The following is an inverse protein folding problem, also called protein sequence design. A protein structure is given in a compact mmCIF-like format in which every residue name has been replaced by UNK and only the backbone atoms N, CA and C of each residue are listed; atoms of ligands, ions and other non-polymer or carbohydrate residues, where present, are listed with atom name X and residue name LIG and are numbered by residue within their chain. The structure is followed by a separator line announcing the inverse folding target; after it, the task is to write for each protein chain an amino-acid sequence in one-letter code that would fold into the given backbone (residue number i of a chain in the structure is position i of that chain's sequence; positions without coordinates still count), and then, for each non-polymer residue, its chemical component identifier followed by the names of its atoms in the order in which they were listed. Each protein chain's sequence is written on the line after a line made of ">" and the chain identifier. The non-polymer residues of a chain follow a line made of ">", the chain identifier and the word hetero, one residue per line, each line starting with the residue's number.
data_IF_284718078880
#
_entry.id   IF_284718078880
#
_cell.length_a   1.000
_cell.length_b   1.000
_cell.length_c   1.000
_cell.angle_alpha   90.00
_cell.angle_beta   90.00
_cell.angle_gamma   90.00
#
_symmetry.space_group_name_H-M   'P 1'
#
loop_
_entity.id
_entity.type
_entity.pdbx_description
1 polymer ?
#
# COMPACT_ATOMS: atom_id res chain seq x y z
N UNK A 1 5.30 22.87 22.98
CA UNK A 1 5.24 22.36 22.20
C UNK A 1 5.66 20.86 22.08
N UNK A 2 7.15 20.94 21.85
CA UNK A 2 7.60 19.48 21.65
C UNK A 2 7.82 18.39 22.40
N UNK A 3 7.95 19.08 23.47
CA UNK A 3 7.55 17.98 25.06
C UNK A 3 6.19 16.85 24.53
N UNK A 4 4.90 17.75 24.34
CA UNK A 4 3.98 17.70 24.10
C UNK A 4 3.85 16.33 23.11
N UNK A 5 4.10 16.63 21.74
CA UNK A 5 4.34 15.67 20.67
C UNK A 5 4.93 14.39 21.16
N UNK A 6 6.39 14.50 21.70
CA UNK A 6 7.06 13.44 22.29
C UNK A 6 6.26 12.18 23.20
N UNK A 7 5.61 12.94 23.93
CA UNK A 7 4.01 12.24 25.02
C UNK A 7 3.46 11.66 24.42
N UNK A 8 3.06 11.94 23.47
CA UNK A 8 1.83 11.61 22.61
C UNK A 8 2.00 10.39 22.04
N UNK A 9 3.51 10.99 21.52
CA UNK A 9 3.76 9.64 20.81
C UNK A 9 3.86 8.33 21.28
N UNK A 10 4.93 8.19 22.95
CA UNK A 10 4.56 7.42 23.91
C UNK A 10 3.28 6.63 24.51
N UNK A 11 2.38 7.87 24.32
CA UNK A 11 0.78 7.30 24.76
C UNK A 11 0.24 6.36 23.33
N UNK A 12 0.32 6.73 22.52
CA UNK A 12 0.19 6.30 21.09
C UNK A 12 0.83 4.52 20.70
N UNK A 13 2.18 4.59 21.19
CA UNK A 13 2.58 3.37 21.10
C UNK A 13 2.44 2.44 21.67
N UNK A 14 2.18 2.82 23.15
CA UNK A 14 1.14 1.73 24.25
C UNK A 14 0.12 1.23 24.10
N UNK A 15 -0.67 2.74 23.72
CA UNK A 15 -1.80 2.10 23.36
C UNK A 15 -2.30 0.98 21.88
N UNK A 16 -1.08 1.04 21.28
CA UNK A 16 -0.90 0.05 20.25
C UNK A 16 -1.05 -1.56 20.20
N UNK A 17 -1.81 -1.99 19.91
CA UNK A 17 -1.98 -3.48 20.75
C UNK A 17 -0.71 -3.93 19.42
N UNK A 18 -0.95 -5.20 19.95
CA UNK A 18 -0.30 -6.57 19.65
C UNK A 18 -0.55 -6.72 18.41
N UNK A 19 -2.12 -7.09 17.61
CA UNK A 19 -2.30 -7.40 15.89
C UNK A 19 -1.91 -5.69 15.10
N UNK A 20 -2.04 -4.60 15.64
CA UNK A 20 -1.50 -3.16 15.03
C UNK A 20 -0.45 -3.51 14.97
N UNK A 21 0.93 -3.71 15.65
CA UNK A 21 2.80 -4.29 15.70
C UNK A 21 2.46 -5.35 14.84
N UNK A 22 2.02 -6.19 14.71
CA UNK A 22 2.49 -7.14 13.79
C UNK A 22 1.88 -6.69 12.36
N UNK A 23 1.31 -6.04 11.65
CA UNK A 23 0.58 -5.67 10.77
C UNK A 23 1.87 -4.19 10.51
N UNK A 24 2.06 -3.79 11.15
CA UNK A 24 3.21 -2.89 10.91
C UNK A 24 5.04 -3.19 10.43
N UNK A 25 5.10 -4.69 11.64
CA UNK A 25 6.47 -4.82 11.48
C UNK A 25 6.54 -6.01 10.17
N UNK A 26 5.29 -6.77 9.54
CA UNK A 26 5.56 -6.82 8.51
C UNK A 26 4.84 -6.06 7.33
N UNK A 27 4.48 -5.09 7.09
CA UNK A 27 4.75 -4.18 6.50
C UNK A 27 5.78 -3.44 5.96
N UNK A 28 6.64 -3.34 6.83
CA UNK A 28 7.77 -2.89 6.98
C UNK A 28 8.93 -3.71 6.35
N UNK A 29 8.77 -5.08 6.85
CA UNK A 29 9.50 -6.06 6.17
C UNK A 29 9.21 -6.12 4.45
N UNK A 30 7.97 -5.90 4.01
CA UNK A 30 7.40 -6.17 2.90
C UNK A 30 8.42 -5.50 2.14
N UNK A 31 8.54 -4.07 2.48
CA UNK A 31 9.29 -2.72 1.41
C UNK A 31 10.20 -3.37 1.62
N UNK A 32 11.23 -3.91 3.20
CA UNK A 32 12.60 -3.67 2.93
C UNK A 32 13.14 -5.19 1.70
N UNK A 33 12.46 -6.00 2.25
CA UNK A 33 12.41 -7.51 1.30
C UNK A 33 12.21 -6.93 -0.38
N UNK A 34 10.93 -6.13 -0.62
CA UNK A 34 10.94 -5.28 -2.19
C UNK A 34 12.10 -4.80 -2.28
N UNK A 35 13.01 -4.25 -1.49
CA UNK A 35 14.00 -3.09 -2.25
C UNK A 35 15.55 -4.27 -2.80
N UNK A 36 15.41 -5.68 -1.91
CA UNK A 36 16.29 -6.16 -2.06
C UNK A 36 15.77 -7.35 -3.07
N UNK A 37 14.84 -7.25 -4.08
CA UNK A 37 14.23 -8.33 -4.97
C UNK A 37 14.06 -9.66 -4.32
N UNK A 38 13.50 -9.80 -3.02
CA UNK A 38 13.09 -11.24 -2.22
C UNK A 38 11.78 -12.17 -2.15
N UNK A 39 11.66 -12.90 -2.89
CA UNK A 39 9.86 -13.38 -2.77
C UNK A 39 9.48 -13.07 -1.87
N UNK A 40 9.99 -13.47 -0.31
CA UNK A 40 9.13 -13.46 0.73
C UNK A 40 8.55 -12.14 1.26
N UNK A 41 9.25 -10.92 0.35
CA UNK A 41 8.07 -9.31 0.33
C UNK A 41 6.75 -10.05 0.07
N UNK A 42 6.37 -10.76 -0.56
CA UNK A 42 4.98 -11.37 -0.71
C UNK A 42 4.13 -11.68 0.21
N UNK A 43 4.78 -12.87 0.97
CA UNK A 43 4.03 -13.26 2.06
C UNK A 43 3.99 -12.61 3.52
N UNK A 44 5.38 -11.52 3.63
CA UNK A 44 5.17 -10.68 4.40
C UNK A 44 3.77 -9.77 4.26
N UNK A 45 3.90 -9.11 2.96
CA UNK A 45 2.45 -8.55 2.35
C UNK A 45 1.25 -8.83 2.85
N UNK A 46 1.43 -10.38 2.47
CA UNK A 46 -0.23 -11.00 3.03
C UNK A 46 -0.61 -11.22 4.54
N UNK A 47 0.51 -11.24 5.14
CA UNK A 47 0.50 -11.12 6.26
C UNK A 47 -0.49 -9.30 6.67
N UNK A 48 0.85 -9.14 6.65
CA UNK A 48 0.59 -7.15 6.98
C UNK A 48 -0.90 -6.90 6.16
N UNK A 49 -1.13 -7.22 5.05
CA UNK A 49 -3.03 -6.48 4.06
C UNK A 49 -3.98 -7.58 4.95
N UNK A 50 -3.59 -8.47 5.29
CA UNK A 50 -5.27 -9.06 6.23
C UNK A 50 -5.28 -9.17 6.83
N UNK A 51 -3.83 -8.91 8.16
CA UNK A 51 -4.63 -8.19 9.31
C UNK A 51 -4.67 -6.27 9.32
N UNK A 52 -4.54 -5.71 8.66
CA UNK A 52 -4.74 -4.42 8.45
C UNK A 52 -6.40 -4.17 7.91
N UNK A 53 -6.62 -4.92 6.84
CA UNK A 53 -8.33 -5.00 6.71
C UNK A 53 -9.15 -6.00 7.99
N UNK A 54 -8.87 -6.56 8.55
CA UNK A 54 -8.98 -7.13 9.89
C UNK A 54 -9.85 -5.51 10.86
N UNK A 55 -8.53 -5.03 11.28
CA UNK A 55 -8.51 -4.38 12.11
C UNK A 55 -9.10 -3.02 11.59
N UNK A 56 -9.53 -2.44 9.83
CA UNK A 56 -10.01 -1.06 9.29
C UNK A 56 -11.48 -1.70 9.34
N UNK A 57 -11.70 -3.17 9.17
CA UNK A 57 -13.71 -3.15 9.35
C UNK A 57 -13.86 -2.55 10.79
N UNK A 58 -13.08 -3.42 11.92
CA UNK A 58 -13.26 -2.78 13.12
C UNK A 58 -13.97 -1.84 13.42
N UNK A 59 -13.12 -0.70 13.05
CA UNK A 59 -13.23 0.91 13.02
C UNK A 59 -14.07 1.39 11.73
N UNK A 60 -14.88 0.42 11.23
CA UNK A 60 -15.73 1.03 9.84
C UNK A 60 -14.96 1.74 8.82
N UNK A 61 -13.95 1.83 8.45
CA UNK A 61 -12.92 2.21 7.11
C UNK A 61 -12.86 0.79 6.43
N UNK A 62 -14.20 1.29 5.61
CA UNK A 62 -14.81 0.07 4.53
C UNK A 62 -13.55 0.95 3.33
N UNK A 63 -13.36 2.32 3.12
CA UNK A 63 -12.20 2.37 1.93
C UNK A 63 -11.26 1.63 1.90
N UNK A 64 -10.15 2.03 3.40
CA UNK A 64 -9.35 1.87 3.43
C UNK A 64 -9.09 0.06 3.72
N UNK A 65 -10.06 -0.48 3.90
CA UNK A 65 -9.95 -2.12 4.17
C UNK A 65 -10.46 -2.40 2.78
N UNK A 66 -10.94 -2.06 2.11
CA UNK A 66 -10.79 -2.32 0.33
C UNK A 66 -9.73 -1.60 -0.57
N UNK A 67 -8.98 -1.62 -0.07
CA UNK A 67 -7.62 -0.89 -0.39
C UNK A 67 -6.96 -2.42 0.00
N UNK A 68 -6.85 -2.65 1.21
CA UNK A 68 -5.77 -3.59 1.56
C UNK A 68 -6.44 -4.84 0.55
N UNK A 69 -7.29 -5.05 0.93
CA UNK A 69 -8.50 -6.48 -0.38
C UNK A 69 -7.44 -6.62 -1.62
N UNK A 70 -7.28 -5.01 -1.63
CA UNK A 70 -6.50 -5.16 -3.17
C UNK A 70 -5.14 -5.20 -3.22
N UNK A 71 -4.65 -4.90 -2.31
CA UNK A 71 -2.95 -5.07 -2.48
C UNK A 71 -2.71 -6.48 -1.86
N UNK A 72 -3.74 -7.26 -1.19
CA UNK A 72 -3.62 -8.67 -0.86
C UNK A 72 -3.76 -9.74 -2.15
N UNK A 73 -4.84 -9.02 -2.63
CA UNK A 73 -5.11 -10.00 -3.77
C UNK A 73 -3.74 -9.37 -4.98
N UNK A 74 -2.87 -8.18 -5.07
CA UNK A 74 -1.84 -8.07 -5.95
C UNK A 74 -0.50 -8.98 -5.27
N UNK A 75 -0.70 -9.28 -3.90
CA UNK A 75 0.75 -9.70 -3.45
C UNK A 75 0.32 -11.26 -3.64
N UNK A 76 -0.75 -11.84 -3.26
CA UNK A 76 -0.79 -13.24 -4.17
C UNK A 76 -0.70 -13.30 -5.49
N UNK A 77 -1.22 -12.51 -6.50
CA UNK A 77 -0.81 -12.55 -7.77
C UNK A 77 0.45 -12.56 -7.82
N UNK A 78 1.92 -11.60 -7.60
CA UNK A 78 2.76 -11.51 -7.37
C UNK A 78 3.43 -12.74 -7.07
N UNK A 79 3.20 -12.77 -5.72
CA UNK A 79 4.12 -14.62 -5.18
C UNK A 79 3.27 -15.82 -6.67
N UNK A 80 2.55 -15.74 -6.71
CA UNK A 80 2.20 -16.94 -7.59
C UNK A 80 2.91 -16.85 -9.39
N UNK A 81 3.11 -15.21 -9.65
CA UNK A 81 3.76 -14.83 -10.92
C UNK A 81 5.94 -14.99 -10.49
N UNK A 82 5.83 -14.47 -9.37
CA UNK A 82 7.33 -14.85 -8.98
C UNK A 82 7.71 -16.21 -9.25
N UNK A 83 7.24 -17.45 -8.55
CA UNK A 83 6.85 -18.63 -8.44
C UNK A 83 6.91 -19.69 -9.76
N UNK A 84 6.34 -19.33 -11.10
CA UNK A 84 6.52 -19.73 -12.13
C UNK A 84 7.67 -18.71 -12.92
N UNK A 85 8.25 -18.15 -12.77
CA UNK A 85 9.71 -17.31 -12.98
C UNK A 85 10.91 -17.63 -12.39
N UNK A 86 10.92 -18.44 -11.78
CA UNK A 86 12.38 -18.87 -10.60
C UNK A 86 12.63 -19.99 -11.70
N UNK A 87 14.07 -19.06 -12.41
CA UNK A 87 15.25 -19.57 -13.21
C UNK A 87 15.24 -18.06 -14.61
N UNK A 88 14.01 -17.57 -14.75
CA UNK A 88 14.43 -16.35 -15.65
C UNK A 88 15.51 -15.24 -15.29
N UNK A 89 16.13 -14.67 -16.09
CA UNK A 89 17.03 -13.54 -15.71
C UNK A 89 16.08 -12.80 -15.13
N UNK A 90 16.53 -11.83 -13.96
CA UNK A 90 16.34 -10.69 -13.32
C UNK A 90 15.86 -9.61 -13.71
N UNK A 91 14.50 -8.96 -13.94
CA UNK A 91 14.66 -8.06 -14.84
C UNK A 91 14.77 -7.05 -15.01
N UNK A 92 15.65 -6.26 -15.50
CA UNK A 92 16.63 -5.37 -15.68
C UNK A 92 15.86 -4.07 -15.02
N UNK A 93 16.76 -3.71 -13.99
CA UNK A 93 15.69 -2.09 -13.29
C UNK A 93 16.34 -1.47 -14.15
N UNK A 94 15.07 -0.39 -14.80
CA UNK A 94 15.55 0.51 -16.01
C UNK A 94 15.26 1.99 -15.05
N UNK A 95 15.18 2.71 -16.46
CA UNK A 95 14.91 4.39 -16.34
C UNK A 95 13.57 4.69 -16.86
N UNK A 96 12.80 5.50 -16.16
CA UNK A 96 11.46 5.67 -16.89
C UNK A 96 11.58 6.60 -17.83
N UNK A 97 10.67 6.38 -18.76
CA UNK A 97 10.92 7.41 -20.13
C UNK A 97 9.53 8.66 -19.95
N UNK A 98 9.57 9.11 -20.68
CA UNK A 98 8.84 10.61 -20.59
C UNK A 98 7.42 10.04 -21.05
N UNK A 99 7.07 9.07 -21.62
CA UNK A 99 6.14 8.58 -22.27
C UNK A 99 5.07 7.75 -21.14
N UNK A 100 6.34 6.96 -20.54
CA UNK A 100 5.56 6.44 -18.49
C UNK A 100 5.21 7.88 -17.84
N UNK A 101 5.92 8.90 -17.68
CA UNK A 101 5.98 9.69 -17.19
C UNK A 101 4.74 10.29 -17.37
N UNK A 102 3.73 10.75 -18.85
CA UNK A 102 2.43 10.65 -18.68
C UNK A 102 1.72 10.14 -18.36
N UNK A 103 1.96 8.58 -18.62
CA UNK A 103 0.58 7.48 -18.50
C UNK A 103 0.65 7.78 -16.23
N UNK A 104 1.67 7.73 -15.89
CA UNK A 104 1.92 7.79 -14.62
C UNK A 104 1.38 8.88 -14.23
N UNK A 105 1.66 10.08 -14.54
CA UNK A 105 0.70 11.80 -14.20
C UNK A 105 -0.69 11.57 -14.55
N UNK A 106 -1.30 10.85 -15.80
CA UNK A 106 -2.75 10.88 -16.41
C UNK A 106 -3.63 9.48 -15.16
N UNK A 107 -2.66 8.53 -14.96
CA UNK A 107 -3.05 7.45 -13.56
C UNK A 107 -3.33 8.16 -12.16
N UNK A 108 -2.66 9.21 -11.78
CA UNK A 108 -2.73 10.07 -10.67
C UNK A 108 -3.35 11.23 -10.44
N UNK A 109 -4.04 11.79 -11.44
CA UNK A 109 -4.90 13.15 -11.58
C UNK A 109 -6.18 12.25 -11.92
N UNK A 110 -6.35 11.30 -12.50
CA UNK A 110 -7.62 10.59 -12.90
C UNK A 110 -8.05 9.60 -11.79
N UNK A 111 -6.77 9.04 -11.52
CA UNK A 111 -7.23 8.36 -9.94
C UNK A 111 -8.02 9.12 -9.14
N UNK A 112 -7.14 10.05 -8.60
CA UNK A 112 -7.40 11.06 -7.65
C UNK A 112 -8.79 11.40 -7.29
N UNK A 113 -9.21 11.89 -9.38
CA UNK A 113 -10.15 12.76 -9.25
C UNK A 113 -11.27 11.70 -9.18
N UNK A 114 -11.55 10.07 -9.43
CA UNK A 114 -12.54 9.56 -9.21
C UNK A 114 -12.27 8.80 -7.86
N UNK A 115 -11.17 8.69 -6.62
CA UNK A 115 -11.12 8.19 -5.67
C UNK A 115 -11.76 9.30 -4.88
N UNK A 116 -11.61 10.18 -5.04
CA UNK A 116 -11.93 12.04 -4.40
C UNK A 116 -13.40 11.62 -4.50
N UNK A 117 -13.92 11.79 -5.56
CA UNK A 117 -15.26 11.74 -6.13
C UNK A 117 -16.20 10.37 -5.13
N UNK A 118 -15.82 9.16 -5.19
CA UNK A 118 -15.79 8.01 -4.42
C UNK A 118 -16.37 8.41 -3.25
N UNK A 119 -14.89 8.74 -2.61
CA UNK A 119 -14.49 9.21 -0.71
C UNK A 119 -15.56 10.40 -0.70
N UNK A 120 -15.92 11.44 -1.24
CA UNK A 120 -16.97 12.30 -1.19
C UNK A 120 -18.02 11.82 -1.19
N UNK A 121 -18.76 11.34 -2.14
CA UNK A 121 -20.14 10.94 -2.03
C UNK A 121 -20.74 9.32 -1.63
N UNK A 122 -19.64 8.63 -1.41
CA UNK A 122 -19.85 6.98 -1.23
C UNK A 122 -19.48 6.45 0.24
N UNK A 123 -18.54 7.31 0.61
CA UNK A 123 -18.00 7.17 2.32
C UNK A 123 -18.26 8.34 3.24
N UNK A 124 -17.73 7.95 4.70
CA UNK A 124 -17.50 8.95 5.43
C UNK A 124 -16.33 9.25 5.81
N UNK A 125 -15.31 9.18 5.19
CA UNK A 125 -14.02 10.28 5.11
C UNK A 125 -13.98 11.21 5.59
N UNK A 126 -13.18 11.40 6.59
CA UNK A 126 -12.79 12.94 7.17
C UNK A 126 -11.96 13.81 6.49
N UNK A 127 -11.06 12.99 5.44
CA UNK A 127 -9.76 13.66 4.61
C UNK A 127 -9.44 13.40 3.35
N UNK A 128 -10.89 13.09 1.93
CA UNK A 128 -11.04 12.64 1.19
C UNK A 128 -10.09 13.10 -0.37
N UNK A 129 -9.70 14.01 0.67
CA UNK A 129 -8.93 14.96 -0.74
C UNK A 129 -7.40 14.31 -0.45
N UNK A 130 -7.04 14.43 0.39
CA UNK A 130 -5.69 13.18 0.99
C UNK A 130 -5.78 11.90 0.78
N UNK A 131 -6.21 11.36 1.29
CA UNK A 131 -6.55 9.80 1.00
C UNK A 131 -6.63 9.46 -0.55
N UNK A 132 -7.68 10.06 -1.12
CA UNK A 132 -7.26 9.91 -2.90
C UNK A 132 -6.26 10.55 -3.22
N UNK A 133 -4.99 11.22 -2.90
CA UNK A 133 -3.84 11.63 -2.99
C UNK A 133 -2.73 10.21 -3.04
N UNK A 134 -2.83 9.76 -2.03
CA UNK A 134 -2.03 8.93 -1.52
C UNK A 134 -2.62 7.44 -2.01
N UNK A 135 -3.41 7.20 -2.47
CA UNK A 135 -4.02 5.98 -2.65
C UNK A 135 -3.83 6.18 -4.93
N UNK A 136 -4.12 7.29 -5.24
CA UNK A 136 -3.87 7.19 -6.52
C UNK A 136 -2.08 7.21 -6.99
N UNK A 137 -1.72 7.69 -6.11
CA UNK A 137 -0.44 7.73 -6.21
C UNK A 137 0.44 6.15 -5.83
N UNK A 138 -0.24 5.78 -5.15
CA UNK A 138 0.38 3.94 -4.96
C UNK A 138 -0.22 3.56 -6.09
N UNK A 139 -1.39 3.68 -6.46
CA UNK A 139 -1.85 2.78 -7.70
C UNK A 139 -0.65 3.25 -9.16
N UNK A 140 0.10 4.34 -9.35
CA UNK A 140 0.83 4.69 -10.24
C UNK A 140 1.93 3.88 -10.00
N UNK A 141 1.99 4.11 -8.99
CA UNK A 141 3.68 2.96 -8.50
C UNK A 141 3.77 1.92 -8.71
N UNK A 142 2.41 1.32 -8.22
CA UNK A 142 2.00 -0.22 -8.88
C UNK A 142 1.99 -0.43 -10.59
N UNK A 143 1.62 0.44 -11.18
CA UNK A 143 1.57 0.24 -12.66
C UNK A 143 2.90 -0.21 -12.73
N UNK A 144 3.85 0.61 -12.44
CA UNK A 144 5.03 1.20 -13.04
C UNK A 144 6.37 -0.28 -13.02
N UNK A 145 5.77 -0.69 -11.37
CA UNK A 145 6.25 -2.08 -10.76
C UNK A 145 5.74 -2.97 -11.98
N UNK A 146 4.51 -3.29 -12.10
CA UNK A 146 3.96 -4.41 -13.00
C UNK A 146 4.11 -4.34 -14.42
N UNK A 147 5.01 -3.09 -14.95
CA UNK A 147 5.36 -2.83 -16.49
C UNK A 147 6.43 -3.91 -16.24
N UNK A 148 7.40 -3.82 -15.35
CA UNK A 148 8.55 -4.66 -15.58
C UNK A 148 8.70 -6.01 -14.25
#
# INVERSE_FOLDING_TARGET
>A
MVKYWISLFWEQVKETGLLQWIAVVFGVAEVLLARVNNIWLYLAGIISTLLSVYLLIDVKLFAEAALNVYYLVMSVYGWLYWFKRQGEPAVPVSYTTKKEWKATLSIVFGGWLVLYLLLKYFTTSDVPVWDAWVSSTAWAGMWLLAKR
#
